data_IF_866903123830
#
_entry.id   IF_866903123830
#
_cell.length_a   1.000
_cell.length_b   1.000
_cell.length_c   1.000
_cell.angle_alpha   90.00
_cell.angle_beta   90.00
_cell.angle_gamma   90.00
#
_symmetry.space_group_name_H-M   'P 1'
#
loop_
_entity.id
_entity.type
_entity.pdbx_description
1 polymer ?
#
# COMPACT_ATOMS: atom_id res chain seq x y z
N UNK A 1 3.76 -18.19 9.03
CA UNK A 1 4.42 -16.94 8.05
C UNK A 1 4.59 -15.87 8.78
N UNK A 2 5.53 -14.83 9.12
CA UNK A 2 5.35 -13.62 9.32
C UNK A 2 5.11 -12.56 8.31
N UNK A 3 4.22 -11.67 8.13
CA UNK A 3 3.87 -10.91 6.96
C UNK A 3 5.03 -9.80 6.44
N UNK A 4 5.55 -9.37 7.61
CA UNK A 4 6.50 -8.64 7.22
C UNK A 4 8.22 -9.49 7.68
N UNK A 5 9.28 -9.09 7.02
CA UNK A 5 10.63 -10.02 7.43
C UNK A 5 11.77 -9.86 7.05
N UNK A 6 13.27 -10.42 6.86
CA UNK A 6 13.78 -10.11 5.90
C UNK A 6 14.33 -11.17 5.40
N UNK A 7 14.49 -11.93 4.50
CA UNK A 7 15.21 -12.33 3.17
C UNK A 7 16.82 -12.80 2.74
N UNK A 8 17.58 -14.14 3.40
CA UNK A 8 18.78 -13.74 2.95
C UNK A 8 18.97 -13.04 1.49
N UNK A 9 19.80 -12.68 0.83
CA UNK A 9 20.44 -12.32 -0.60
C UNK A 9 20.49 -13.50 -1.24
N UNK A 10 21.41 -14.22 -0.63
CA UNK A 10 21.85 -15.99 -1.21
C UNK A 10 20.59 -16.74 -1.37
N UNK A 11 19.57 -16.78 -0.65
CA UNK A 11 18.11 -17.43 -0.48
C UNK A 11 17.47 -17.11 -1.90
N UNK A 12 17.54 -15.38 -1.82
CA UNK A 12 17.23 -14.94 -2.96
C UNK A 12 17.56 -15.12 -4.40
N UNK A 13 18.59 -14.98 -4.48
CA UNK A 13 19.35 -15.64 -5.71
C UNK A 13 19.27 -16.84 -5.88
N UNK A 14 19.30 -17.75 -5.26
CA UNK A 14 19.05 -18.96 -5.37
C UNK A 14 17.32 -19.46 -5.91
N UNK A 15 16.55 -18.40 -5.38
CA UNK A 15 15.25 -18.39 -6.33
C UNK A 15 15.56 -18.52 -7.81
N UNK A 16 16.06 -16.69 -7.69
CA UNK A 16 15.78 -16.20 -9.08
C UNK A 16 17.21 -16.76 -9.81
N UNK A 17 18.18 -17.49 -9.41
CA UNK A 17 18.91 -18.61 -10.44
C UNK A 17 18.03 -19.71 -11.26
N UNK A 18 17.03 -20.08 -10.82
CA UNK A 18 15.95 -21.09 -10.78
C UNK A 18 15.20 -21.00 -12.03
N UNK A 19 14.67 -19.26 -12.21
CA UNK A 19 14.03 -18.92 -13.12
C UNK A 19 14.75 -18.85 -14.65
N UNK A 20 13.67 -19.56 -15.91
CA UNK A 20 14.33 -19.48 -16.99
C UNK A 20 14.06 -18.05 -17.21
N UNK A 21 13.23 -17.62 -17.61
CA UNK A 21 12.87 -15.84 -17.41
C UNK A 21 12.56 -15.31 -16.29
N UNK A 22 12.55 -13.97 -15.98
CA UNK A 22 11.98 -12.77 -15.79
C UNK A 22 11.39 -11.87 -16.27
N UNK A 23 10.21 -10.86 -16.35
CA UNK A 23 10.29 -9.68 -16.52
C UNK A 23 11.16 -8.37 -15.70
N UNK A 24 12.18 -7.86 -16.33
CA UNK A 24 13.10 -6.68 -15.96
C UNK A 24 12.35 -5.84 -16.40
N UNK A 25 12.38 -4.46 -15.67
CA UNK A 25 11.56 -3.45 -15.88
C UNK A 25 12.72 -2.58 -15.31
N UNK A 26 14.06 -1.27 -15.77
CA UNK A 26 15.21 -0.86 -15.11
C UNK A 26 14.96 0.27 -15.39
N UNK A 27 15.38 1.10 -14.58
CA UNK A 27 16.10 2.89 -15.00
C UNK A 27 17.33 2.63 -14.96
N UNK A 28 18.39 2.98 -16.24
CA UNK A 28 19.54 3.15 -15.89
C UNK A 28 19.97 4.43 -15.98
N UNK A 29 21.06 4.60 -15.75
CA UNK A 29 22.05 5.87 -15.54
C UNK A 29 23.57 6.51 -15.93
N UNK A 30 23.86 6.89 -16.98
CA UNK A 30 25.40 6.78 -17.53
C UNK A 30 26.19 7.72 -16.57
N UNK A 31 27.11 7.41 -15.40
CA UNK A 31 28.29 7.99 -15.06
C UNK A 31 29.71 8.33 -15.71
N UNK A 32 30.96 8.78 -14.98
CA UNK A 32 32.56 8.08 -15.34
C UNK A 32 32.13 6.92 -15.27
N UNK A 33 31.66 5.89 -14.81
CA UNK A 33 32.59 4.35 -15.09
C UNK A 33 31.65 3.71 -15.95
N UNK A 34 30.46 4.30 -16.05
CA UNK A 34 29.65 3.17 -17.39
C UNK A 34 28.17 3.54 -16.80
N UNK A 35 27.65 2.39 -17.45
CA UNK A 35 25.85 2.44 -17.17
C UNK A 35 25.49 1.46 -16.04
N UNK A 36 24.86 2.47 -15.06
CA UNK A 36 24.66 1.62 -13.94
C UNK A 36 23.39 1.56 -13.45
N UNK A 37 22.86 0.73 -12.88
CA UNK A 37 21.05 0.48 -12.46
C UNK A 37 20.90 1.60 -11.35
N UNK A 38 20.13 2.38 -11.53
CA UNK A 38 19.67 3.21 -10.53
C UNK A 38 17.91 2.36 -9.96
N UNK A 39 17.50 2.12 -10.44
CA UNK A 39 16.12 0.99 -9.98
C UNK A 39 15.82 -0.02 -10.82
N UNK A 40 15.75 -1.43 -10.60
CA UNK A 40 14.93 -2.31 -11.29
C UNK A 40 13.79 -3.25 -10.56
N UNK A 41 12.62 -2.91 -11.32
CA UNK A 41 11.43 -3.83 -10.92
C UNK A 41 11.36 -5.05 -11.64
N UNK A 42 11.70 -6.31 -10.86
CA UNK A 42 11.62 -7.72 -11.71
C UNK A 42 10.63 -8.19 -11.31
N UNK A 43 9.76 -8.37 -11.90
CA UNK A 43 8.62 -9.25 -11.66
C UNK A 43 9.05 -11.19 -12.19
N UNK A 44 8.76 -11.96 -11.23
CA UNK A 44 9.46 -13.46 -11.26
C UNK A 44 8.04 -14.05 -12.25
N UNK A 45 7.03 -13.82 -12.24
CA UNK A 45 6.06 -13.91 -12.94
C UNK A 45 6.46 -14.24 -14.39
N UNK A 46 6.33 -15.26 -15.28
CA UNK A 46 7.33 -15.13 -16.61
C UNK A 46 5.61 -15.25 -17.39
N UNK A 47 5.36 -13.74 -17.83
CA UNK A 47 4.57 -14.26 -18.75
C UNK A 47 5.49 -14.28 -20.88
N UNK A 48 5.11 -15.34 -21.40
CA UNK A 48 5.86 -15.32 -22.58
C UNK A 48 5.44 -14.28 -23.16
N UNK A 49 5.07 -13.06 -22.84
CA UNK A 49 4.59 -11.99 -23.87
C UNK A 49 4.81 -10.50 -22.57
N UNK A 50 5.86 -10.33 -22.56
CA UNK A 50 7.09 -9.49 -22.05
C UNK A 50 6.85 -8.07 -23.01
N UNK A 51 6.47 -7.15 -23.26
CA UNK A 51 6.45 -5.90 -24.12
C UNK A 51 8.02 -5.57 -24.00
N UNK A 52 8.27 -6.16 -25.06
CA UNK A 52 10.06 -5.40 -24.74
C UNK A 52 10.18 -4.00 -25.20
N UNK A 53 10.04 -2.53 -24.49
CA UNK A 53 10.40 -1.68 -25.07
C UNK A 53 11.34 -0.73 -24.21
N UNK A 54 12.06 -0.01 -24.76
CA UNK A 54 12.98 0.80 -24.06
C UNK A 54 13.15 2.54 -24.62
N UNK A 55 13.33 3.35 -23.67
CA UNK A 55 13.49 5.00 -23.89
C UNK A 55 15.03 5.38 -23.94
N UNK A 56 15.86 5.63 -24.62
CA UNK A 56 17.07 5.63 -24.83
C UNK A 56 17.38 7.04 -24.87
N UNK A 57 17.64 7.82 -23.76
CA UNK A 57 18.21 8.84 -23.76
C UNK A 57 20.02 8.59 -23.51
N UNK A 58 20.15 10.55 -23.96
CA UNK A 58 21.90 11.30 -23.63
C UNK A 58 22.44 10.44 -21.87
N UNK A 59 21.47 10.44 -21.36
CA UNK A 59 22.65 10.02 -19.89
C UNK A 59 21.55 9.06 -19.00
N UNK A 60 20.38 8.96 -19.55
CA UNK A 60 19.85 7.65 -18.99
C UNK A 60 19.03 6.48 -19.97
N UNK A 61 18.60 5.87 -19.98
CA UNK A 61 17.86 4.69 -20.53
C UNK A 61 16.94 3.82 -19.82
N UNK A 62 15.50 3.80 -20.15
CA UNK A 62 14.24 2.94 -19.04
C UNK A 62 14.29 2.31 -20.21
N UNK A 63 14.56 0.33 -19.69
CA UNK A 63 13.42 -0.83 -20.29
C UNK A 63 12.86 -1.34 -20.04
N UNK A 64 12.24 -2.01 -20.71
CA UNK A 64 11.32 -3.51 -20.07
C UNK A 64 11.82 -4.55 -20.69
N UNK A 65 12.21 -6.01 -20.41
CA UNK A 65 12.83 -6.68 -20.88
C UNK A 65 12.77 -8.12 -20.00
N UNK A 66 12.56 -9.12 -21.40
CA UNK A 66 13.00 -10.26 -20.47
C UNK A 66 14.02 -11.37 -20.48
N UNK A 67 14.61 -11.28 -19.24
CA UNK A 67 16.18 -11.90 -19.06
C UNK A 67 15.76 -12.89 -18.30
N UNK A 68 17.20 -13.89 -18.07
CA UNK A 68 16.96 -15.12 -17.75
C UNK A 68 17.26 -14.71 -15.76
N UNK A 69 16.99 -15.58 -14.78
CA UNK A 69 16.86 -15.12 -13.53
C UNK A 69 18.33 -14.94 -13.10
N UNK A 70 19.43 -15.98 -13.79
CA UNK A 70 20.74 -15.54 -13.15
C UNK A 70 21.78 -14.09 -13.73
N UNK A 71 20.98 -13.74 -14.66
CA UNK A 71 21.17 -12.38 -14.73
C UNK A 71 21.30 -11.50 -14.04
N UNK A 72 19.81 -11.35 -13.32
CA UNK A 72 19.76 -10.64 -12.16
C UNK A 72 20.16 -11.03 -11.08
N UNK A 73 20.66 -12.37 -10.69
CA UNK A 73 21.49 -12.50 -9.41
C UNK A 73 22.98 -12.00 -9.74
N UNK A 74 23.73 -12.20 -10.90
CA UNK A 74 24.76 -11.62 -11.21
C UNK A 74 24.45 -10.00 -10.81
N UNK A 75 24.00 -9.65 -11.63
CA UNK A 75 23.39 -7.82 -11.02
C UNK A 75 23.45 -7.96 -9.54
N UNK A 76 22.94 -8.64 -8.45
CA UNK A 76 22.36 -8.38 -7.39
C UNK A 76 23.92 -8.54 -6.27
N UNK A 77 24.93 -9.30 -7.17
CA UNK A 77 26.03 -9.72 -6.66
C UNK A 77 27.13 -8.43 -6.93
N UNK A 78 26.62 -7.33 -7.95
CA UNK A 78 27.60 -6.44 -8.54
C UNK A 78 28.38 -7.30 -9.42
N UNK A 79 27.95 -7.89 -10.15
CA UNK A 79 28.71 -8.58 -11.59
C UNK A 79 28.23 -7.56 -12.79
N UNK A 80 29.16 -6.85 -13.49
CA UNK A 80 28.33 -6.53 -14.69
C UNK A 80 27.60 -7.39 -15.57
N UNK A 81 26.51 -6.83 -16.45
CA UNK A 81 25.77 -7.96 -16.53
C UNK A 81 25.64 -6.83 -18.18
N UNK A 82 25.10 -7.69 -19.50
CA UNK A 82 24.73 -7.43 -20.74
C UNK A 82 23.19 -6.83 -20.69
N UNK A 83 22.75 -5.66 -20.60
CA UNK A 83 21.29 -5.67 -20.57
C UNK A 83 20.62 -4.66 -21.97
N UNK A 84 19.83 -4.90 -22.50
CA UNK A 84 19.02 -4.14 -23.80
C UNK A 84 20.92 -3.37 -24.58
N UNK A 85 21.73 -4.15 -24.97
CA UNK A 85 22.81 -3.55 -25.40
C UNK A 85 23.81 -2.89 -24.47
N UNK A 86 23.59 -2.77 -23.74
CA UNK A 86 24.13 -1.92 -22.28
C UNK A 86 25.09 -2.72 -21.69
N UNK A 87 26.57 -2.40 -21.21
CA UNK A 87 27.09 -3.42 -20.53
C UNK A 87 26.37 -3.10 -18.79
N UNK A 88 25.50 -3.38 -17.88
CA UNK A 88 24.98 -2.65 -16.59
C UNK A 88 25.90 -3.35 -15.27
N UNK A 89 26.20 -2.49 -14.54
CA UNK A 89 26.36 -2.55 -12.79
C UNK A 89 25.69 -2.01 -11.91
N UNK A 90 24.78 -2.95 -11.30
CA UNK A 90 24.40 -2.55 -9.82
C UNK A 90 25.58 -2.33 -8.56
N UNK A 91 25.80 -1.25 -8.59
CA UNK A 91 26.86 -0.91 -7.89
C UNK A 91 26.21 -0.09 -6.40
N UNK A 92 26.70 -0.53 -5.15
CA UNK A 92 26.04 0.84 -3.95
C UNK A 92 25.57 -0.62 -3.12
N UNK A 93 25.54 -1.78 -3.55
CA UNK A 93 24.54 -2.72 -2.48
C UNK A 93 25.84 -3.43 -1.66
N UNK A 94 25.97 -2.72 -0.47
CA UNK A 94 26.19 -3.57 1.19
C UNK A 94 25.43 -4.06 1.57
N UNK A 95 24.27 -4.89 1.61
CA UNK A 95 23.46 -5.65 2.32
C UNK A 95 23.67 -6.93 1.66
N UNK A 96 23.23 -7.84 3.16
CA UNK A 96 22.88 -9.44 3.22
C UNK A 96 21.52 -9.46 2.77
N UNK A 97 20.76 -9.00 3.13
CA UNK A 97 19.24 -9.39 3.36
C UNK A 97 18.62 -8.48 2.56
N UNK A 98 17.16 -8.91 1.64
CA UNK A 98 16.39 -8.00 1.45
C UNK A 98 14.83 -7.77 2.33
N UNK A 99 14.40 -6.82 2.58
CA UNK A 99 13.01 -6.37 3.36
C UNK A 99 12.01 -7.39 2.24
N UNK A 100 11.30 -8.07 2.58
CA UNK A 100 10.42 -9.04 2.43
C UNK A 100 9.10 -8.77 3.00
N UNK A 101 8.06 -8.08 1.86
CA UNK A 101 6.36 -8.16 2.35
C UNK A 101 5.73 -8.92 1.79
N UNK A 102 4.86 -9.68 2.71
CA UNK A 102 3.67 -10.55 2.45
C UNK A 102 2.25 -9.76 2.39
N UNK A 103 2.29 -9.74 1.00
CA UNK A 103 0.38 -9.12 0.87
C UNK A 103 0.03 -9.69 0.37
N UNK A 104 -1.49 -9.55 1.06
CA UNK A 104 -2.69 -9.93 0.63
C UNK A 104 -3.14 -9.23 -0.77
N UNK A 105 -4.04 -10.18 -1.98
CA UNK A 105 -4.56 -9.32 -2.78
C UNK A 105 -5.79 -7.91 -2.34
N UNK A 106 -5.11 -7.14 -3.51
CA UNK A 106 -6.06 -5.60 -3.47
C UNK A 106 -5.57 -4.42 -2.36
N UNK A 107 -3.98 -5.18 -1.87
CA UNK A 107 -3.59 -4.27 -0.65
C UNK A 107 -2.87 -3.33 -1.79
N UNK A 108 -2.91 -2.03 -1.56
CA UNK A 108 -1.79 -1.04 -1.79
C UNK A 108 -0.32 -1.04 -1.33
N UNK A 109 0.62 -1.20 -2.17
CA UNK A 109 2.06 -1.36 -1.87
C UNK A 109 2.50 -0.76 -2.80
N UNK A 110 3.88 -0.30 -2.43
CA UNK A 110 4.56 0.87 -3.65
C UNK A 110 3.31 1.18 -4.57
N UNK A 111 2.16 1.64 -4.48
CA UNK A 111 1.40 1.97 -5.86
C UNK A 111 1.13 0.64 -6.54
N UNK A 112 1.70 -0.49 -6.25
CA UNK A 112 0.94 -1.26 -7.32
C UNK A 112 -0.48 -2.34 -6.07
N UNK A 113 -1.57 -2.15 -7.19
CA UNK A 113 -2.44 -3.44 -6.32
C UNK A 113 -2.48 -4.46 -7.08
N UNK A 114 -2.98 -5.69 -6.97
CA UNK A 114 -2.65 -6.86 -8.35
C UNK A 114 -4.33 -7.08 -7.52
N UNK A 115 -5.21 -7.86 -8.52
CA UNK A 115 -6.13 -8.54 -7.64
C UNK A 115 -6.18 -9.86 -6.45
N UNK A 116 -4.81 -10.67 -6.91
CA UNK A 116 -4.31 -12.05 -6.13
C UNK A 116 -2.84 -11.10 -5.25
N UNK A 117 -2.79 -11.94 -4.04
CA UNK A 117 -1.33 -11.90 -3.00
C UNK A 117 -0.25 -11.73 -3.74
N UNK A 118 0.76 -11.35 -3.36
CA UNK A 118 2.51 -11.31 -4.01
C UNK A 118 3.27 -11.01 -2.81
N UNK A 119 4.40 -11.95 -3.04
CA UNK A 119 5.60 -11.38 -2.03
C UNK A 119 6.31 -10.63 -3.04
N UNK A 120 6.64 -9.13 -1.69
CA UNK A 120 7.92 -8.47 -2.74
C UNK A 120 9.20 -7.98 -1.80
N UNK A 121 9.94 -8.64 -2.25
CA UNK A 121 11.68 -8.19 -1.76
C UNK A 121 11.93 -6.67 -2.27
N UNK A 122 12.25 -5.71 -1.53
CA UNK A 122 13.17 -4.38 -1.19
C UNK A 122 14.34 -4.60 -1.27
N UNK A 123 15.36 -4.19 -1.97
CA UNK A 123 16.78 -3.61 -1.52
C UNK A 123 16.95 -1.92 -1.93
N UNK A 124 17.07 -1.20 -1.05
CA UNK A 124 17.56 -0.02 -0.60
C UNK A 124 19.19 0.36 -1.30
N UNK A 125 19.09 1.54 -1.72
CA UNK A 125 20.33 2.20 -2.23
C UNK A 125 21.05 2.87 -1.50
N UNK A 126 22.44 2.28 -1.15
CA UNK A 126 23.27 3.07 -0.98
C UNK A 126 23.44 4.57 -0.85
N UNK A 127 23.54 5.48 0.55
CA UNK A 127 23.16 6.60 0.77
C UNK A 127 24.45 7.38 -0.53
N UNK A 128 25.58 6.62 -1.17
CA UNK A 128 26.81 7.45 -2.03
C UNK A 128 26.46 7.48 -3.08
N UNK A 129 25.10 6.94 -3.53
CA UNK A 129 24.71 6.94 -4.87
C UNK A 129 24.18 8.70 -5.23
N UNK A 130 25.29 8.71 -6.30
CA UNK A 130 25.04 10.05 -6.70
C UNK A 130 23.00 10.04 -7.42
N UNK A 131 22.25 11.20 -7.25
CA UNK A 131 21.25 11.08 -8.11
C UNK A 131 21.59 11.65 -9.66
N UNK A 132 20.43 11.17 -10.58
CA UNK A 132 20.47 11.49 -11.82
C UNK A 132 20.23 13.15 -11.69
N UNK A 133 21.15 13.28 -12.84
CA UNK A 133 21.18 15.14 -13.06
C UNK A 133 19.91 15.42 -13.76
N UNK A 134 19.58 16.81 -13.26
CA UNK A 134 17.98 17.47 -13.27
C UNK A 134 17.97 17.82 -14.65
N UNK A 135 18.59 17.55 -16.16
CA UNK A 135 18.50 17.89 -17.03
C UNK A 135 17.14 17.20 -17.86
N UNK A 136 16.87 18.22 -18.89
CA UNK A 136 15.92 17.76 -19.59
C UNK A 136 16.30 16.35 -20.55
N UNK A 137 15.09 15.28 -20.51
CA UNK A 137 15.56 14.46 -21.39
C UNK A 137 14.66 14.62 -22.44
N UNK A 138 15.55 14.46 -23.67
CA UNK A 138 15.12 14.50 -24.84
C UNK A 138 15.14 13.24 -25.72
N UNK A 139 13.82 12.52 -25.98
CA UNK A 139 13.67 11.47 -26.85
C UNK A 139 14.04 11.45 -28.25
N UNK A 140 14.57 10.61 -29.45
CA UNK A 140 14.62 10.95 -30.56
C UNK A 140 13.04 9.64 -30.94
N UNK A 141 12.71 10.37 -32.49
CA UNK A 141 11.71 9.17 -33.18
C UNK A 141 10.32 9.30 -32.02
N UNK A 142 10.20 7.94 -31.83
CA UNK A 142 9.30 7.72 -30.66
C UNK A 142 9.09 7.90 -29.26
N UNK A 143 10.30 8.38 -28.89
CA UNK A 143 10.40 7.85 -27.49
C UNK A 143 10.53 9.72 -26.93
N UNK A 144 9.50 9.77 -25.82
CA UNK A 144 8.69 10.72 -25.42
C UNK A 144 9.81 11.82 -24.68
N UNK A 145 9.92 13.27 -24.73
CA UNK A 145 11.06 13.78 -24.40
C UNK A 145 9.67 14.24 -22.59
N UNK A 146 10.98 14.59 -21.74
CA UNK A 146 10.64 14.97 -20.29
C UNK A 146 11.31 16.22 -19.69
N UNK A 147 10.66 16.40 -18.86
CA UNK A 147 11.45 17.99 -18.25
C UNK A 147 12.94 17.20 -17.22
N UNK A 148 12.85 16.29 -16.44
CA UNK A 148 13.50 15.64 -15.86
C UNK A 148 13.51 14.08 -15.84
N UNK A 149 14.53 13.30 -15.02
CA UNK A 149 14.39 11.85 -15.14
C UNK A 149 13.01 11.64 -14.12
N UNK A 150 12.87 11.80 -13.07
CA UNK A 150 12.08 11.66 -12.18
C UNK A 150 10.57 11.56 -12.91
N UNK A 151 9.73 12.57 -14.02
CA UNK A 151 9.12 12.56 -15.26
C UNK A 151 9.12 11.50 -16.26
N UNK A 152 10.33 11.17 -16.16
CA UNK A 152 10.44 9.74 -17.55
C UNK A 152 9.95 8.43 -16.14
N UNK A 153 10.52 8.25 -15.46
CA UNK A 153 10.57 7.15 -14.39
C UNK A 153 9.06 7.21 -14.32
N UNK A 154 8.41 7.85 -14.03
CA UNK A 154 7.00 7.92 -13.50
C UNK A 154 5.87 7.79 -14.37
N UNK A 155 6.09 8.05 -16.11
CA UNK A 155 5.83 7.83 -16.81
C UNK A 155 5.88 6.64 -17.61
N UNK A 156 7.26 5.28 -17.55
CA UNK A 156 7.61 4.62 -17.85
C UNK A 156 6.93 3.32 -16.96
N UNK A 157 7.39 3.77 -15.44
CA UNK A 157 6.65 2.51 -14.35
C UNK A 157 5.89 2.35 -14.22
N UNK A 158 4.65 3.59 -14.05
CA UNK A 158 3.51 3.87 -13.56
C UNK A 158 2.25 4.38 -14.79
N UNK A 159 2.73 4.43 -15.41
CA UNK A 159 1.90 5.38 -16.57
C UNK A 159 1.37 6.52 -15.90
N UNK A 160 2.06 7.11 -15.24
CA UNK A 160 1.60 7.95 -14.03
C UNK A 160 1.97 9.71 -14.00
N UNK A 161 1.46 11.13 -13.80
CA UNK A 161 1.77 12.09 -13.47
C UNK A 161 3.21 12.23 -12.76
N UNK A 162 4.07 13.24 -13.13
CA UNK A 162 5.68 13.65 -12.04
C UNK A 162 5.31 13.63 -10.70
N UNK A 163 6.12 12.08 -9.96
CA UNK A 163 5.65 12.85 -8.79
C UNK A 163 7.60 12.40 -7.82
N UNK A 164 8.19 13.26 -7.02
CA UNK A 164 9.60 13.58 -6.73
C UNK A 164 9.70 11.99 -5.53
N UNK A 165 8.39 11.68 -5.06
CA UNK A 165 8.45 10.61 -4.43
C UNK A 165 8.72 9.39 -5.17
N UNK A 166 8.54 8.90 -6.31
CA UNK A 166 8.67 7.70 -6.32
C UNK A 166 9.94 6.99 -6.95
N UNK A 167 11.00 8.04 -7.49
CA UNK A 167 12.28 7.21 -7.26
C UNK A 167 13.01 7.30 -5.93
N UNK A 168 12.31 7.61 -4.87
CA UNK A 168 13.30 7.53 -3.67
C UNK A 168 13.70 6.26 -2.88
N UNK A 169 14.23 5.80 -3.18
CA UNK A 169 14.64 4.24 -2.19
C UNK A 169 15.35 3.23 -2.12
N UNK A 170 14.64 2.36 -3.01
CA UNK A 170 14.86 0.95 -3.50
C UNK A 170 15.40 1.06 -4.68
N UNK A 171 16.88 0.30 -4.59
CA UNK A 171 17.86 0.13 -6.16
C UNK A 171 16.79 -1.12 -6.88
N UNK A 172 16.16 -2.29 -6.11
CA UNK A 172 15.68 -3.14 -6.42
C UNK A 172 14.07 -3.95 -6.05
N UNK A 173 13.13 -3.59 -6.61
CA UNK A 173 12.26 -4.52 -6.16
C UNK A 173 11.77 -5.30 -6.94
N UNK A 174 11.61 -6.72 -6.42
CA UNK A 174 11.60 -8.11 -6.37
C UNK A 174 9.83 -8.28 -6.84
N UNK A 175 9.14 -9.01 -7.46
CA UNK A 175 7.96 -9.14 -7.19
C UNK A 175 7.96 -10.76 -7.40
N UNK A 176 6.81 -11.36 -6.45
CA UNK A 176 6.63 -12.76 -6.70
C UNK A 176 5.23 -12.96 -6.71
N UNK A 177 4.38 -12.74 -7.61
CA UNK A 177 2.58 -13.29 -7.90
C UNK A 177 2.57 -14.59 -7.09
N UNK A 178 1.38 -14.53 -6.30
CA UNK A 178 1.16 -15.87 -5.20
C UNK A 178 -0.64 -16.16 -6.31
N UNK A 179 -0.23 -17.10 -7.17
CA UNK A 179 -2.12 -17.23 -7.98
C UNK A 179 -2.40 -18.15 -7.81
N UNK A 180 -2.29 -19.18 -6.35
CA UNK A 180 -2.80 -20.49 -6.04
C UNK A 180 -3.97 -20.67 -5.47
N UNK A 181 -4.52 -19.33 -4.70
CA UNK A 181 -6.21 -18.88 -4.88
C UNK A 181 -5.84 -17.48 -3.95
N UNK A 182 -7.31 -16.91 -4.90
CA UNK A 182 -7.34 -15.13 -4.13
C UNK A 182 -8.69 -15.17 -3.99
N UNK A 183 -9.07 -13.81 -3.50
CA UNK A 183 -10.54 -13.66 -3.52
C UNK A 183 -10.85 -12.29 -4.75
N UNK A 184 -11.62 -13.06 -5.55
CA UNK A 184 -11.99 -11.97 -6.81
C UNK A 184 -12.44 -11.18 -6.56
N UNK A 185 -13.42 -11.43 -5.53
CA UNK A 185 -15.02 -10.68 -5.02
C UNK A 185 -15.31 -10.99 -3.74
N UNK A 186 -15.82 -10.22 -2.98
CA UNK A 186 -16.37 -10.47 -2.04
C UNK A 186 -17.76 -9.32 -1.80
N UNK A 187 -18.80 -10.51 -1.47
CA UNK A 187 -20.42 -9.12 -1.35
C UNK A 187 -21.20 -9.79 0.02
N UNK A 188 -21.51 -8.68 0.46
CA UNK A 188 -21.97 -8.75 1.98
C UNK A 188 -22.96 -8.55 2.08
N UNK A 189 -23.82 -8.97 1.90
CA UNK A 189 -25.69 -8.29 2.06
C UNK A 189 -25.74 -8.95 3.55
N UNK A 190 -27.22 -8.64 4.26
CA UNK A 190 -27.14 -7.76 6.02
C UNK A 190 -27.37 -9.82 6.45
N UNK A 191 -27.42 -10.64 5.74
CA UNK A 191 -27.65 -12.30 6.23
C UNK A 191 -26.63 -13.23 5.66
N UNK A 192 -25.90 -12.38 4.33
CA UNK A 192 -24.97 -13.47 3.72
C UNK A 192 -23.71 -12.96 3.22
N UNK A 193 -22.74 -13.72 3.40
CA UNK A 193 -21.42 -13.40 2.56
C UNK A 193 -21.33 -14.09 1.63
N UNK A 194 -21.24 -13.27 0.82
CA UNK A 194 -20.74 -14.36 -1.10
C UNK A 194 -19.59 -14.21 -1.59
N UNK A 195 -18.68 -15.21 -1.80
CA UNK A 195 -17.22 -14.83 -2.45
C UNK A 195 -16.65 -15.93 -3.47
N UNK A 196 -16.47 -15.08 -4.15
CA UNK A 196 -15.64 -15.45 -5.63
C UNK A 196 -14.36 -16.09 -5.35
N UNK A 197 -13.99 -16.84 -5.13
CA UNK A 197 -12.95 -17.60 -5.41
C UNK A 197 -11.88 -18.02 -6.79
N UNK A 198 -10.48 -17.16 -6.99
CA UNK A 198 -10.00 -17.70 -8.09
C UNK A 198 -8.71 -18.45 -7.78
N UNK A 199 -8.13 -19.12 -8.49
CA UNK A 199 -6.80 -19.11 -8.57
C UNK A 199 -6.43 -20.56 -9.61
N UNK A 200 -5.09 -20.90 -9.44
CA UNK A 200 -4.23 -21.35 -10.83
C UNK A 200 -4.29 -23.13 -9.63
N UNK A 201 -4.19 -23.47 -8.47
CA UNK A 201 -3.49 -24.32 -7.56
C UNK A 201 -4.82 -24.14 -6.32
N UNK A 202 -6.57 -24.70 -6.48
CA UNK A 202 -7.20 -24.46 -5.29
C UNK A 202 -7.15 -26.00 -4.43
N UNK A 203 -5.80 -27.10 -4.36
CA UNK A 203 -5.64 -28.04 -4.34
C UNK A 203 -5.54 -28.09 -1.81
N UNK A 204 -6.53 -28.68 -1.91
CA UNK A 204 -6.29 -28.76 -0.04
C UNK A 204 -6.22 -26.91 0.44
N UNK A 205 -6.97 -26.60 -0.31
CA UNK A 205 -7.10 -25.23 0.28
C UNK A 205 -8.72 -25.03 0.97
N UNK A 206 -8.87 -24.51 2.29
CA UNK A 206 -9.52 -24.32 2.61
C UNK A 206 -10.12 -22.71 2.97
N UNK A 207 -11.52 -22.15 2.80
CA UNK A 207 -12.37 -21.00 2.93
C UNK A 207 -12.81 -21.33 4.07
N UNK A 208 -12.15 -19.95 5.23
CA UNK A 208 -12.87 -19.93 6.40
C UNK A 208 -13.27 -18.51 6.86
N UNK A 209 -14.46 -18.53 7.53
CA UNK A 209 -14.45 -17.11 8.35
C UNK A 209 -15.06 -17.22 9.22
N UNK A 210 -14.09 -16.87 10.59
CA UNK A 210 -13.28 -16.60 11.93
C UNK A 210 -14.49 -15.23 12.05
N UNK A 211 -14.97 -15.79 13.61
CA UNK A 211 -15.29 -14.79 14.45
C UNK A 211 -15.31 -14.48 16.07
N UNK A 212 -15.22 -13.79 16.90
CA UNK A 212 -15.11 -14.17 18.30
C UNK A 212 -15.86 -15.01 18.47
N UNK A 213 -17.00 -15.32 18.42
CA UNK A 213 -18.42 -16.23 18.49
C UNK A 213 -18.48 -17.53 17.99
N UNK A 214 -18.42 -17.13 16.05
CA UNK A 214 -18.48 -18.18 15.44
C UNK A 214 -17.09 -18.89 14.75
N UNK A 215 -17.25 -19.85 14.04
CA UNK A 215 -16.24 -20.14 13.05
C UNK A 215 -17.07 -21.15 11.80
N UNK A 216 -16.78 -20.89 10.45
CA UNK A 216 -17.52 -21.40 9.54
C UNK A 216 -16.22 -21.87 8.72
N UNK A 217 -15.71 -23.13 8.33
CA UNK A 217 -14.96 -23.64 7.22
C UNK A 217 -15.31 -24.64 6.35
N UNK A 218 -14.66 -24.38 5.33
CA UNK A 218 -14.98 -25.66 3.96
C UNK A 218 -13.41 -25.68 3.15
N UNK A 219 -13.55 -26.73 2.37
CA UNK A 219 -12.55 -27.34 1.74
C UNK A 219 -12.51 -26.89 0.35
N UNK A 220 -12.10 -26.47 -0.70
CA UNK A 220 -12.27 -26.11 -1.58
C UNK A 220 -12.32 -26.93 -2.64
N UNK A 221 -13.66 -26.73 -3.72
CA UNK A 221 -13.33 -27.53 -4.82
C UNK A 221 -12.91 -27.58 -6.10
N UNK A 222 -12.74 -26.17 -6.15
CA UNK A 222 -11.93 -25.66 -7.60
C UNK A 222 -12.24 -24.29 -7.12
N UNK A 223 -12.18 -23.33 -8.82
CA UNK A 223 -12.54 -21.55 -8.42
C UNK A 223 -13.90 -21.73 -8.47
N UNK A 224 -14.40 -20.85 -8.01
CA UNK A 224 -15.82 -20.65 -7.89
C UNK A 224 -16.36 -19.52 -7.03
N UNK A 225 -17.63 -19.73 -6.68
CA UNK A 225 -18.49 -19.07 -5.76
C UNK A 225 -19.16 -20.00 -4.51
N UNK A 226 -18.40 -19.05 -3.50
CA UNK A 226 -19.06 -20.03 -2.08
C UNK A 226 -19.84 -18.74 -1.43
N UNK A 227 -20.52 -19.39 -0.35
CA UNK A 227 -21.51 -18.59 0.58
C UNK A 227 -20.96 -18.65 2.08
N UNK A 228 -21.30 -17.99 2.96
CA UNK A 228 -20.99 -18.22 4.08
C UNK A 228 -22.68 -17.66 4.73
N UNK A 229 -23.30 -17.87 5.97
CA UNK A 229 -24.46 -17.89 6.39
C UNK A 229 -24.53 -16.35 7.38
N UNK A 230 -24.84 -15.56 7.48
CA UNK A 230 -24.58 -14.58 8.77
C UNK A 230 -26.20 -13.98 9.12
N UNK A 231 -26.89 -14.96 10.23
CA UNK A 231 -27.54 -14.80 10.93
C UNK A 231 -27.94 -13.48 11.36
N UNK A 232 -26.83 -13.48 12.17
CA UNK A 232 -26.69 -12.05 13.06
C UNK A 232 -25.97 -10.62 12.54
N UNK A 233 -25.89 -11.15 11.02
CA UNK A 233 -25.08 -10.12 10.62
C UNK A 233 -23.58 -10.26 10.15
N UNK A 234 -22.45 -9.43 9.86
CA UNK A 234 -21.63 -9.52 9.82
C UNK A 234 -20.84 -8.95 10.96
N UNK A 235 -20.72 -10.08 11.91
CA UNK A 235 -19.50 -9.61 13.23
C UNK A 235 -18.34 -8.35 13.16
N UNK A 236 -18.22 -7.56 14.29
CA UNK A 236 -17.13 -7.20 13.75
C UNK A 236 -15.65 -7.99 14.30
N UNK A 237 -14.29 -7.56 14.10
CA UNK A 237 -13.32 -8.44 13.83
C UNK A 237 -13.43 -9.51 13.00
N UNK A 238 -14.78 -9.96 12.14
CA UNK A 238 -14.38 -10.93 10.96
C UNK A 238 -12.68 -11.26 10.67
N UNK A 239 -13.04 -11.95 9.96
CA UNK A 239 -11.30 -12.77 9.70
C UNK A 239 -12.01 -13.98 8.27
N UNK A 240 -12.09 -12.91 7.28
CA UNK A 240 -11.59 -14.47 6.02
C UNK A 240 -10.61 -14.44 5.48
N UNK A 241 -10.54 -15.59 5.06
CA UNK A 241 -9.14 -16.25 5.33
C UNK A 241 -9.24 -17.84 3.70
N UNK A 242 -8.35 -17.26 3.03
CA UNK A 242 -8.03 -18.63 2.37
C UNK A 242 -6.79 -19.36 2.84
N UNK A 243 -6.51 -20.15 3.29
CA UNK A 243 -5.56 -21.52 3.59
C UNK A 243 -4.99 -22.54 2.97
N UNK A 244 -4.07 -22.58 3.61
CA UNK A 244 -3.61 -24.56 3.01
C UNK A 244 -2.44 -24.91 4.36
N UNK A 245 -3.02 -25.46 4.96
CA UNK A 245 -2.80 -25.89 6.15
C UNK A 245 -2.50 -24.52 7.06
N UNK A 246 -1.44 -24.05 7.51
CA UNK A 246 -1.11 -23.48 8.84
C UNK A 246 -0.99 -21.58 7.63
N UNK A 247 -0.99 -21.47 6.44
CA UNK A 247 -0.54 -20.79 5.70
C UNK A 247 -1.91 -20.10 5.24
N UNK A 248 -1.81 -19.16 5.21
CA UNK A 248 -3.14 -18.27 4.09
C UNK A 248 -2.16 -18.08 3.11
N UNK A 249 -3.03 -17.83 2.25
CA UNK A 249 -2.66 -17.42 0.75
C UNK A 249 -3.18 -16.17 0.48
N UNK A 250 -5.02 -15.88 0.51
CA UNK A 250 -5.47 -14.38 0.88
C UNK A 250 -6.72 -14.20 2.07
N UNK A 251 -6.26 -13.42 2.41
CA UNK A 251 -6.90 -12.74 3.65
C UNK A 251 -8.13 -11.53 3.69
N UNK A 252 -9.26 -10.96 4.43
CA UNK A 252 -9.92 -9.75 4.67
C UNK A 252 -10.18 -9.75 6.14
N UNK A 253 -9.90 -9.00 6.59
CA UNK A 253 -10.88 -8.21 8.19
C UNK A 253 -11.71 -7.28 8.05
N UNK A 254 -12.94 -7.70 8.86
CA UNK A 254 -13.92 -6.79 8.96
C UNK A 254 -14.49 -6.18 10.29
N UNK A 255 -14.37 -4.62 10.71
CA UNK A 255 -13.78 -3.54 9.73
C UNK A 255 -12.63 -3.91 9.15
N UNK A 256 -12.13 -3.44 8.08
CA UNK A 256 -10.86 -3.50 7.27
C UNK A 256 -10.16 -2.53 8.14
N UNK A 257 -8.89 -3.05 8.25
CA UNK A 257 -7.90 -2.45 8.92
C UNK A 257 -7.31 -1.46 8.07
N UNK A 258 -6.96 -0.36 7.33
CA UNK A 258 -6.63 0.91 6.60
C UNK A 258 -5.48 0.27 6.28
N UNK A 259 -4.84 -0.99 5.30
CA UNK A 259 -3.33 -0.86 4.82
C UNK A 259 -3.63 -0.26 3.62
N UNK A 260 -2.53 0.66 3.85
CA UNK A 260 -2.30 1.69 2.13
C UNK A 260 -3.41 2.71 2.23
N UNK A 261 -3.80 3.63 0.44
CA UNK A 261 -4.47 4.80 0.78
C UNK A 261 -5.90 4.17 -0.48
N UNK A 262 -5.68 3.02 -0.93
CA UNK A 262 -6.52 2.64 -1.40
C UNK A 262 -7.44 1.52 -0.82
N UNK A 263 -8.83 1.54 -1.69
CA UNK A 263 -10.04 0.55 -1.15
C UNK A 263 -9.87 -0.45 -1.54
N UNK A 264 -10.33 -1.42 -0.88
CA UNK A 264 -10.41 -2.69 -0.99
C UNK A 264 -11.43 -3.08 -2.14
N UNK A 265 -11.27 -3.38 -3.59
CA UNK A 265 -12.40 -2.96 -4.58
C UNK A 265 -12.96 -4.56 -4.70
N UNK A 266 -12.41 -5.46 -4.32
CA UNK A 266 -13.21 -6.85 -4.06
C UNK A 266 -13.80 -6.74 -2.88
N UNK A 267 -14.49 -5.94 -2.12
CA UNK A 267 -15.54 -6.31 -1.56
C UNK A 267 -16.38 -4.92 -1.82
N UNK A 268 -17.75 -5.97 -1.56
CA UNK A 268 -18.69 -5.10 -1.72
C UNK A 268 -19.95 -4.82 -0.76
N UNK A 269 -20.09 -3.72 -0.27
CA UNK A 269 -21.37 -4.13 0.60
C UNK A 269 -22.69 -4.21 -0.91
N UNK A 270 -23.29 -4.99 -0.17
CA UNK A 270 -25.00 -4.82 -1.28
C UNK A 270 -25.98 -3.81 -0.95
N UNK A 271 -25.84 -3.91 0.88
CA UNK A 271 -26.61 -1.83 1.24
C UNK A 271 -25.65 -1.27 1.34
N UNK A 272 -25.92 0.04 0.58
CA UNK A 272 -25.04 0.87 0.41
C UNK A 272 -24.99 1.50 2.26
N UNK A 273 -23.36 1.90 2.50
CA UNK A 273 -23.61 2.25 4.26
C UNK A 273 -23.62 1.36 5.10
N UNK A 274 -23.54 0.03 4.63
CA UNK A 274 -23.66 -0.73 5.74
C UNK A 274 -22.56 -1.21 6.23
N UNK A 275 -21.41 -1.40 6.27
CA UNK A 275 -20.27 -0.89 6.51
C UNK A 275 -19.47 0.12 7.26
N UNK A 276 -20.83 1.01 7.87
CA UNK A 276 -20.73 2.16 8.75
C UNK A 276 -21.10 1.55 10.40
N UNK A 277 -22.03 0.52 10.50
CA UNK A 277 -22.41 -0.21 11.68
C UNK A 277 -21.06 -1.11 12.18
N UNK A 278 -20.43 -1.67 11.12
CA UNK A 278 -19.39 -2.51 11.66
C UNK A 278 -18.27 -1.79 11.61
N UNK A 279 -18.04 -0.79 11.15
CA UNK A 279 -16.67 0.27 11.90
C UNK A 279 -17.15 0.88 12.89
N UNK A 280 -18.28 1.32 13.46
CA UNK A 280 -19.37 1.87 14.54
C UNK A 280 -18.98 0.62 16.40
N UNK A 281 -19.23 -0.51 15.27
CA UNK A 281 -19.61 -1.50 16.89
C UNK A 281 -17.97 -1.56 17.41
N UNK A 282 -16.86 -1.60 16.99
CA UNK A 282 -15.65 -1.70 17.77
C UNK A 282 -15.23 -0.47 18.94
N UNK A 283 -16.16 0.28 18.60
CA UNK A 283 -16.50 1.92 19.51
C UNK A 283 -15.51 2.68 18.82
N UNK A 284 -15.25 3.70 19.68
CA UNK A 284 -13.83 4.87 19.38
C UNK A 284 -12.80 3.98 19.90
N UNK A 285 -11.68 4.15 19.33
CA UNK A 285 -10.42 3.63 20.23
C UNK A 285 -9.31 4.27 19.14
N UNK A 286 -8.11 3.54 19.00
CA UNK A 286 -7.27 3.54 18.44
C UNK A 286 -6.89 3.68 17.29
N UNK A 287 -8.50 3.19 16.45
CA UNK A 287 -8.06 3.18 14.65
C UNK A 287 -9.54 4.19 14.96
N UNK A 288 -10.19 4.59 15.59
CA UNK A 288 -11.53 5.73 14.80
C UNK A 288 -11.42 6.21 16.26
N UNK A 289 -12.55 7.23 15.43
CA UNK A 289 -12.42 8.76 16.21
C UNK A 289 -13.81 9.28 15.83
N UNK A 290 -14.73 9.31 16.20
CA UNK A 290 -16.20 10.47 15.41
C UNK A 290 -16.59 11.58 15.86
N UNK A 291 -17.07 12.43 15.20
CA UNK A 291 -17.47 13.64 15.58
C UNK A 291 -18.94 13.96 14.97
N UNK A 292 -19.38 14.51 15.50
CA UNK A 292 -20.93 14.48 15.18
C UNK A 292 -21.40 15.62 13.97
N UNK A 293 -20.22 17.05 13.89
CA UNK A 293 -19.86 17.62 12.72
C UNK A 293 -18.55 17.83 12.57
N UNK A 294 -18.08 18.71 11.32
CA UNK A 294 -16.90 19.05 11.03
C UNK A 294 -16.46 20.50 11.88
N UNK A 295 -15.47 19.47 12.90
CA UNK A 295 -14.82 20.16 13.88
C UNK A 295 -14.14 21.56 13.77
N UNK A 296 -14.18 22.61 14.88
CA UNK A 296 -14.14 23.68 14.33
C UNK A 296 -13.43 24.08 16.18
N UNK A 297 -12.68 25.23 15.88
CA UNK A 297 -11.76 26.12 17.13
C UNK A 297 -11.25 24.97 18.08
N UNK A 298 -11.30 24.58 19.10
CA UNK A 298 -10.44 23.83 19.93
C UNK A 298 -10.42 22.18 19.77
N UNK A 299 -11.66 21.55 18.79
CA UNK A 299 -12.13 20.49 18.41
C UNK A 299 -11.40 19.77 17.24
N UNK A 300 -11.36 20.96 16.43
CA UNK A 300 -10.53 21.23 15.10
C UNK A 300 -9.06 21.41 15.04
N UNK A 301 -8.22 21.24 16.72
CA UNK A 301 -7.04 21.17 16.93
C UNK A 301 -6.79 19.69 17.63
N UNK A 302 -7.79 19.27 18.11
CA UNK A 302 -8.14 17.55 18.81
C UNK A 302 -8.20 16.73 18.13
N UNK A 303 -9.21 17.12 16.92
CA UNK A 303 -9.21 16.20 15.50
C UNK A 303 -7.83 15.85 15.04
N UNK A 304 -7.15 17.21 14.54
CA UNK A 304 -5.74 17.57 13.71
C UNK A 304 -4.77 16.58 14.27
N UNK A 305 -4.71 16.79 15.80
CA UNK A 305 -3.67 16.15 16.54
C UNK A 305 -4.03 14.60 16.28
N UNK A 306 -5.32 13.88 16.63
CA UNK A 306 -5.68 12.59 16.33
C UNK A 306 -5.33 12.40 14.77
N UNK A 307 -5.28 12.87 13.88
CA UNK A 307 -5.09 12.46 12.52
C UNK A 307 -3.53 11.89 12.47
N UNK A 308 -2.83 13.43 12.61
CA UNK A 308 -1.59 13.15 12.68
C UNK A 308 -1.24 11.62 13.60
N UNK A 309 -1.84 11.27 14.41
CA UNK A 309 -1.35 10.12 15.24
C UNK A 309 -1.83 9.33 14.42
N UNK A 310 -2.54 8.88 13.80
CA UNK A 310 -3.39 7.24 13.22
C UNK A 310 -2.31 7.31 11.97
N UNK A 311 -1.60 8.28 11.73
CA UNK A 311 -0.09 8.10 10.79
C UNK A 311 0.71 7.22 10.72
N UNK A 312 0.92 7.43 12.24
CA UNK A 312 2.43 6.24 13.13
C UNK A 312 1.14 5.33 13.68
N UNK A 313 0.32 4.30 13.57
CA UNK A 313 -0.41 3.45 13.39
C UNK A 313 -0.27 2.44 12.41
N UNK A 314 0.07 1.02 12.77
CA UNK A 314 0.05 -0.15 11.52
C UNK A 314 -1.23 0.36 11.31
N UNK A 315 -1.89 -0.04 10.02
CA UNK A 315 -3.04 0.26 8.92
C UNK A 315 -4.03 1.44 9.38
N UNK A 316 -3.12 2.81 10.03
CA UNK A 316 -3.71 4.44 9.75
C UNK A 316 -5.14 4.28 10.94
N UNK A 317 -5.81 4.59 10.39
CA UNK A 317 -7.15 5.28 11.27
C UNK A 317 -8.09 5.79 10.47
N UNK A 318 -9.39 5.72 11.28
CA UNK A 318 -10.96 6.58 10.55
C UNK A 318 -11.27 7.73 11.45
N UNK A 319 -11.41 8.31 10.56
CA UNK A 319 -12.22 9.75 11.62
C UNK A 319 -13.53 10.05 10.39
N UNK A 320 -14.49 9.40 11.51
CA UNK A 320 -16.20 9.67 11.36
C UNK A 320 -17.00 10.89 11.55
N UNK A 321 -17.43 12.08 10.55
CA UNK A 321 -18.18 13.02 10.98
C UNK A 321 -19.54 12.73 10.24
N UNK A 322 -20.44 13.19 11.31
CA UNK A 322 -21.97 13.54 11.04
C UNK A 322 -22.22 12.06 12.53
N UNK A 323 -21.20 11.13 12.79
CA UNK A 323 -21.72 10.53 13.96
C UNK A 323 -21.41 11.01 15.36
N UNK A 324 -22.48 11.07 16.59
CA UNK A 324 -22.44 11.68 17.78
C UNK A 324 -21.73 10.52 18.91
N UNK A 325 -21.06 11.41 19.51
CA UNK A 325 -20.20 10.80 21.23
C UNK A 325 -20.77 9.35 21.53
N UNK A 326 -21.96 9.01 21.44
CA UNK A 326 -22.76 7.92 21.69
C UNK A 326 -22.60 6.94 20.62
N UNK A 327 -21.68 7.36 19.68
CA UNK A 327 -21.32 6.51 18.44
C UNK A 327 -23.15 6.65 17.32
N UNK A 328 -24.56 7.51 17.95
CA UNK A 328 -25.45 7.13 16.91
C UNK A 328 -24.88 8.20 15.07
N UNK A 329 -25.75 7.34 14.40
CA UNK A 329 -25.35 8.31 13.39
C UNK A 329 -26.51 9.02 12.80
N UNK A 330 -25.87 9.80 13.04
CA UNK A 330 -26.73 11.60 13.17
C UNK A 330 -26.73 12.37 11.46
N UNK A 331 -25.82 11.69 10.66
CA UNK A 331 -25.66 12.40 9.23
C UNK A 331 -25.26 13.96 9.94
N UNK A 332 -24.70 14.76 8.21
CA UNK A 332 -24.19 16.10 8.47
C UNK A 332 -25.21 16.51 8.23
N UNK A 333 -25.42 17.95 8.96
CA UNK A 333 -26.41 18.74 9.01
C UNK A 333 -26.92 19.49 8.26
N UNK A 334 -28.14 19.27 8.08
CA UNK A 334 -29.53 20.50 6.99
C UNK A 334 -28.75 21.07 6.78
N UNK A 335 -28.76 21.54 5.46
CA UNK A 335 -28.06 22.70 4.57
C UNK A 335 -26.92 22.34 4.53
N UNK A 336 -26.06 21.58 4.77
CA UNK A 336 -24.21 21.73 4.73
C UNK A 336 -24.32 21.10 3.16
N UNK A 337 -23.54 21.00 2.20
CA UNK A 337 -22.97 20.43 1.35
C UNK A 337 -21.52 19.75 1.33
N UNK A 338 -22.37 18.02 1.07
CA UNK A 338 -21.49 17.08 1.74
C UNK A 338 -19.85 17.37 1.21
N UNK A 339 -19.75 17.85 -0.35
CA UNK A 339 -18.60 18.12 -0.87
C UNK A 339 -17.83 19.48 -0.19
N UNK A 340 -18.45 20.39 -0.11
CA UNK A 340 -17.96 21.65 0.86
C UNK A 340 -17.34 20.93 2.04
N UNK A 341 -17.81 20.47 3.15
CA UNK A 341 -17.42 19.80 4.44
C UNK A 341 -16.17 19.17 3.89
N UNK A 342 -16.31 18.10 2.77
CA UNK A 342 -14.80 17.50 3.00
C UNK A 342 -14.00 18.23 2.09
N UNK A 343 -14.15 19.55 1.33
CA UNK A 343 -13.04 20.41 1.11
C UNK A 343 -12.44 21.39 2.39
N UNK A 344 -13.22 21.48 3.13
CA UNK A 344 -13.34 22.40 4.45
C UNK A 344 -11.91 21.03 5.41
N UNK A 345 -12.43 20.34 5.49
CA UNK A 345 -11.72 19.21 6.27
C UNK A 345 -10.22 18.63 5.26
N UNK A 346 -10.76 18.58 3.85
CA UNK A 346 -9.03 18.33 3.31
C UNK A 346 -7.65 19.95 3.79
N UNK A 347 -8.53 21.10 3.58
CA UNK A 347 -7.75 22.28 4.14
C UNK A 347 -7.33 22.06 5.33
N UNK A 348 -8.25 21.66 6.19
CA UNK A 348 -7.76 21.86 7.95
C UNK A 348 -6.42 20.83 7.90
N UNK A 349 -6.65 19.54 7.38
CA UNK A 349 -5.27 18.72 7.12
C UNK A 349 -4.45 19.09 5.99
N UNK A 350 -4.47 19.84 5.25
CA UNK A 350 -3.14 20.55 4.61
C UNK A 350 -2.58 21.80 5.18
N UNK A 351 -3.18 22.66 5.77
CA UNK A 351 -2.83 24.33 6.38
C UNK A 351 -2.08 23.49 7.70
N UNK A 352 -2.45 22.26 8.28
CA UNK A 352 -2.18 21.76 10.31
C UNK A 352 -1.23 20.85 10.46
N UNK A 353 -1.12 19.98 8.86
CA UNK A 353 -0.35 18.70 9.38
C UNK A 353 1.14 18.75 8.45
N UNK A 354 2.39 18.33 8.94
CA UNK A 354 3.50 18.31 7.98
C UNK A 354 4.23 16.98 8.19
N UNK A 355 4.43 16.48 7.30
CA UNK A 355 4.18 16.50 5.89
C UNK A 355 2.50 16.23 5.94
N UNK A 356 1.64 16.85 4.66
CA UNK A 356 0.46 16.33 4.06
C UNK A 356 0.63 14.60 4.95
N UNK A 357 -0.77 14.21 5.43
CA UNK A 357 -0.79 12.64 5.57
C UNK A 357 -1.12 12.14 3.95
N UNK A 358 -0.88 11.01 4.08
CA UNK A 358 -1.00 9.67 3.49
C UNK A 358 -3.06 10.11 3.42
N UNK A 359 -4.31 10.52 2.82
CA UNK A 359 -5.59 10.54 3.42
C UNK A 359 -6.30 9.92 2.03
N UNK A 360 -7.54 9.66 2.12
CA UNK A 360 -9.16 9.81 1.31
C UNK A 360 -10.13 9.83 2.30
N UNK A 361 -11.18 10.65 1.48
CA UNK A 361 -12.39 11.04 1.43
C UNK A 361 -13.24 10.58 1.06
N UNK A 362 -14.72 9.93 1.68
CA UNK A 362 -15.45 9.23 0.99
C UNK A 362 -17.17 9.72 1.51
N UNK A 363 -17.99 9.92 1.16
CA UNK A 363 -19.32 9.94 1.37
C UNK A 363 -19.84 8.62 1.86
N UNK A 364 -20.02 8.14 3.02
CA UNK A 364 -21.43 6.73 3.78
C UNK A 364 -22.51 7.50 3.71
N UNK A 365 -23.32 6.74 3.36
CA UNK A 365 -24.55 7.12 2.89
C UNK A 365 -25.30 5.94 3.63
N UNK A 366 -26.11 6.14 4.77
CA UNK A 366 -27.07 4.99 5.38
C UNK A 366 -27.94 5.57 5.67
N UNK A 367 -29.45 5.22 4.96
CA UNK A 367 -30.47 5.77 4.99
C UNK A 367 -30.65 7.01 5.04
N UNK A 368 -29.90 8.09 3.68
CA UNK A 368 -30.21 9.04 3.66
C UNK A 368 -29.39 10.37 4.59
N UNK A 369 -28.78 9.31 5.84
CA UNK A 369 -27.86 10.15 6.36
C UNK A 369 -26.13 10.03 6.04
N UNK A 370 -25.88 11.07 5.65
CA UNK A 370 -24.34 11.39 5.00
C UNK A 370 -23.72 11.25 6.30
N UNK A 371 -22.62 10.54 5.78
CA UNK A 371 -21.18 10.91 6.93
C UNK A 371 -20.01 10.91 6.56
N UNK A 372 -18.81 11.80 6.26
CA UNK A 372 -18.28 11.50 5.69
C UNK A 372 -17.33 10.75 6.49
N UNK A 373 -16.49 10.02 5.98
CA UNK A 373 -14.83 8.94 6.24
C UNK A 373 -13.98 9.48 5.90
N UNK A 374 -13.26 10.10 6.62
CA UNK A 374 -11.64 10.17 6.65
C UNK A 374 -10.54 9.23 7.21
N UNK A 375 -10.23 8.81 5.73
CA UNK A 375 -9.52 7.47 5.79
C UNK A 375 -8.01 7.58 5.79
N UNK A 376 -7.48 7.80 7.25
CA UNK A 376 -5.94 8.15 6.95
C UNK A 376 -5.19 7.23 6.73
N UNK A 377 -4.09 6.93 6.24
CA UNK A 377 -3.02 5.42 6.08
C UNK A 377 -2.07 5.62 6.80
N UNK A 378 -1.42 4.97 6.59
CA UNK A 378 -0.11 4.72 7.51
C UNK A 378 1.24 5.57 6.76
N UNK A 379 1.82 6.71 7.62
CA UNK A 379 2.47 7.38 6.90
C UNK A 379 4.14 6.34 7.09
N UNK A 380 5.57 6.70 6.14
CA UNK A 380 6.27 6.68 5.94
C UNK A 380 7.39 7.46 6.87
N UNK A 381 6.71 8.59 6.87
CA UNK A 381 7.61 9.56 8.02
C UNK A 381 6.85 9.89 9.13
N UNK A 382 7.03 10.34 10.37
CA UNK A 382 5.93 10.53 11.28
C UNK A 382 5.71 11.87 10.81
N UNK A 383 3.86 12.15 10.86
CA UNK A 383 3.43 13.76 10.86
C UNK A 383 3.04 14.42 11.65
N UNK A 384 3.58 15.48 11.53
CA UNK A 384 3.13 16.22 12.65
C UNK A 384 2.17 17.50 12.76
N UNK A 385 1.84 17.84 13.88
CA UNK A 385 0.51 19.04 13.72
C UNK A 385 1.52 20.17 14.27
N UNK A 386 0.76 21.23 13.24
CA UNK A 386 1.43 22.80 13.10
C UNK A 386 0.55 23.45 13.96
N UNK A 387 0.73 23.82 15.13
CA UNK A 387 0.04 24.64 15.91
C UNK A 387 -0.26 26.01 15.55
N UNK A 388 -0.43 26.93 16.39
CA UNK A 388 -0.65 28.27 15.73
C UNK A 388 0.30 29.41 15.67
N UNK A 389 1.50 29.01 16.70
CA UNK A 389 2.93 29.59 16.99
C UNK A 389 3.77 29.15 15.31
N UNK A 390 3.48 27.88 14.40
CA UNK A 390 4.30 27.80 13.78
C UNK A 390 4.66 26.42 14.10
N UNK A 391 4.62 25.86 15.18
CA UNK A 391 5.39 24.59 15.93
C UNK A 391 5.22 23.61 15.74
N UNK A 392 5.66 22.25 15.29
CA UNK A 392 5.41 21.11 14.90
C UNK A 392 5.67 20.39 16.10
N UNK A 393 4.56 19.79 16.68
CA UNK A 393 4.11 18.94 17.67
C UNK A 393 3.45 17.58 17.16
N UNK A 394 4.32 16.17 17.63
CA UNK A 394 4.21 14.95 17.19
C UNK A 394 3.34 14.14 18.41
N UNK A 395 1.95 13.32 17.93
CA UNK A 395 1.19 12.65 18.76
C UNK A 395 1.63 11.18 18.39
N UNK A 396 0.92 10.38 19.19
CA UNK A 396 0.76 9.01 18.98
C UNK A 396 -0.97 8.83 20.15
N UNK A 397 -1.42 7.66 19.56
CA UNK A 397 -2.81 7.26 20.03
C UNK A 397 -2.56 6.40 20.75
N UNK A 398 -3.05 5.92 21.74
CA UNK A 398 -2.89 5.28 22.50
C UNK A 398 -4.27 4.77 23.26
N UNK A 399 -5.21 3.88 23.02
CA UNK A 399 -6.58 3.32 22.60
C UNK A 399 -7.53 4.86 22.58
N UNK A 400 -8.48 5.29 22.93
CA UNK A 400 -8.89 6.69 22.80
C UNK A 400 -8.00 7.44 22.68
N UNK A 401 -6.94 7.79 23.62
CA UNK A 401 -6.32 8.97 24.10
C UNK A 401 -4.95 9.54 22.95
N UNK A 402 -5.51 10.58 22.37
CA UNK A 402 -3.85 11.36 21.94
C UNK A 402 -3.23 12.09 22.47
N UNK A 403 -1.73 11.39 22.53
CA UNK A 403 -0.57 11.93 23.60
C UNK A 403 0.31 12.67 22.94
N UNK A 404 0.82 13.59 23.37
CA UNK A 404 2.55 14.13 22.86
C UNK A 404 3.35 12.70 23.12
N UNK A 405 4.07 12.59 21.04
CA UNK A 405 5.06 11.49 21.14
C UNK A 405 5.77 11.85 22.13
N UNK A 406 6.83 10.53 22.60
CA UNK A 406 8.30 10.77 23.29
C UNK A 406 9.02 10.94 22.16
N UNK A 407 10.59 11.55 22.83
CA UNK A 407 11.91 11.29 22.09
C UNK A 407 11.65 9.99 21.13
N UNK A 408 11.66 9.11 22.19
CA UNK A 408 12.16 7.43 21.81
C UNK A 408 11.12 7.27 20.50
N UNK A 409 9.66 7.45 20.43
CA UNK A 409 8.78 7.17 19.75
C UNK A 409 8.77 7.70 18.12
N UNK A 410 9.12 9.09 18.54
CA UNK A 410 9.46 10.50 17.03
C UNK A 410 10.74 9.64 16.32
N UNK A 411 12.07 9.24 17.42
CA UNK A 411 13.21 8.30 16.78
C UNK A 411 12.71 6.97 16.24
N UNK A 412 12.19 6.28 17.15
CA UNK A 412 11.56 4.91 16.23
C UNK A 412 10.98 5.27 15.07
N UNK A 413 9.69 6.57 14.83
CA UNK A 413 9.34 6.50 13.18
C UNK A 413 10.13 7.06 12.45
N UNK A 414 11.51 7.69 12.92
CA UNK A 414 12.22 8.04 11.56
C UNK A 414 13.32 6.79 11.78
N UNK A 415 13.26 6.02 12.63
CA UNK A 415 14.58 4.82 12.33
C UNK A 415 14.40 3.68 11.76
N UNK A 416 12.56 3.32 11.64
CA UNK A 416 11.84 2.30 10.88
C UNK A 416 12.36 2.93 9.60
N UNK A 417 12.99 4.16 9.14
CA UNK A 417 12.62 4.35 7.87
C UNK A 417 13.57 4.86 7.47
N UNK A 418 14.82 5.20 8.59
CA UNK A 418 16.01 4.68 7.98
C UNK A 418 16.69 3.46 7.66
N UNK A 419 16.81 3.52 6.75
CA UNK A 419 17.47 1.77 6.63
C UNK A 419 18.52 1.68 7.57
N UNK A 420 18.82 -0.03 8.33
CA UNK A 420 19.58 -0.06 9.13
C UNK A 420 21.21 -0.66 8.03
#
# INVERSE_FOLDING_TARGET
>A
MANVGQTDLTELCAMLDKREAVNLRAALVQDSDGWRLHHGEVNLDSPNTAVERAWHYGTATFLERSLPGFTITALLRGHPQEVGGLTVEAKGMQVTTASTERLRGQQDWGRVITPWPRTEWTIGRSSDTQSPSYGVLVGDDDVPSFLNFDQAFSAFFYESPHNSNVSGSALWRIVLPQRDAWFARISISPDTMTINVAGDDLGNVTLELSTAATHQARVLDGPGTYTFDLPDGLAPDSFLVLRRARDWLDQRSFPALQHGRVRDDSVVWEQPGAELEILLASGEGQYLEAKREVPHAEERKKTLKTIAAFTAQPGGGTVLIGVADDLEIVGLAEGKVADKEMLTVGNMIRDNIEPEPPYAQRIIDLDGKKVIAVEVGQAAVPCAYRNSGGRLEFFVRRGYNTVPARHVEITAGFQQNLPR
#
